data_IF_848934903278
#
_entry.id   IF_848934903278
#
_cell.length_a   1.000
_cell.length_b   1.000
_cell.length_c   1.000
_cell.angle_alpha   90.00
_cell.angle_beta   90.00
_cell.angle_gamma   90.00
#
_symmetry.space_group_name_H-M   'P 1'
#
loop_
_entity.id
_entity.type
_entity.pdbx_description
1 polymer ?
#
# COMPACT_ATOMS: atom_id res chain seq x y z
N UNK A 1 8.86 -10.63 4.60
CA UNK A 1 7.77 -11.88 3.51
C UNK A 1 7.87 -13.13 3.76
N UNK A 2 6.34 -13.93 3.53
CA UNK A 2 6.66 -15.46 4.01
C UNK A 2 5.74 -15.95 3.16
N UNK A 3 6.21 -17.54 2.98
CA UNK A 3 6.06 -18.07 1.48
C UNK A 3 6.28 -20.08 1.98
N UNK A 4 5.80 -21.01 1.66
CA UNK A 4 5.88 -22.46 1.33
C UNK A 4 7.15 -22.91 1.27
N UNK A 5 8.08 -23.29 1.77
CA UNK A 5 9.08 -23.52 0.87
C UNK A 5 9.11 -24.95 -0.09
N UNK A 6 8.14 -25.99 0.04
CA UNK A 6 7.98 -26.74 -0.51
C UNK A 6 6.54 -26.20 -1.65
N UNK A 7 6.51 -25.17 -2.02
CA UNK A 7 5.34 -24.71 -2.60
C UNK A 7 6.00 -23.40 -3.74
N UNK A 8 7.04 -22.84 -2.98
CA UNK A 8 7.83 -21.78 -4.22
C UNK A 8 8.64 -22.36 -5.13
N UNK A 9 8.58 -21.71 -6.03
CA UNK A 9 9.54 -21.76 -7.74
C UNK A 9 9.92 -20.23 -8.14
N UNK A 10 10.82 -20.18 -8.67
CA UNK A 10 11.10 -18.88 -8.45
C UNK A 10 10.83 -18.40 -9.97
N UNK A 11 9.62 -17.33 -10.12
CA UNK A 11 9.14 -16.64 -11.18
C UNK A 11 7.80 -17.31 -11.29
N UNK A 12 7.50 -17.99 -10.67
CA UNK A 12 6.14 -18.75 -10.59
C UNK A 12 5.10 -18.69 -9.51
N UNK A 13 5.62 -18.03 -8.57
CA UNK A 13 4.20 -18.27 -7.36
C UNK A 13 3.59 -16.67 -7.63
N UNK A 14 1.90 -16.45 -7.50
CA UNK A 14 1.58 -15.38 -7.48
C UNK A 14 1.76 -14.74 -5.90
N UNK A 15 1.57 -13.50 -6.08
CA UNK A 15 2.30 -12.61 -4.63
C UNK A 15 0.73 -11.50 -4.28
N UNK A 16 1.00 -11.43 -2.93
CA UNK A 16 -0.18 -10.30 -2.33
C UNK A 16 1.13 -9.59 -1.46
N UNK A 17 0.90 -8.89 -1.89
CA UNK A 17 2.12 -7.32 -1.26
C UNK A 17 1.38 -6.73 -0.71
N UNK A 18 1.24 -6.67 1.15
CA UNK A 18 0.59 -5.47 1.75
C UNK A 18 1.33 -4.71 2.31
N UNK A 19 0.77 -3.19 2.18
CA UNK A 19 1.34 -1.97 2.58
C UNK A 19 0.63 -1.41 3.55
N UNK A 20 0.76 -0.18 4.16
CA UNK A 20 0.28 1.13 4.75
C UNK A 20 0.48 2.59 4.56
N UNK A 21 1.74 2.51 4.94
CA UNK A 21 2.11 4.27 4.63
C UNK A 21 1.41 5.67 5.26
N UNK A 22 0.68 5.45 5.99
CA UNK A 22 -0.04 6.60 6.82
C UNK A 22 -0.25 6.20 8.10
N UNK A 23 -0.48 7.34 9.31
CA UNK A 23 -0.55 7.89 10.10
C UNK A 23 0.66 7.19 11.15
N UNK A 24 1.90 7.15 10.55
CA UNK A 24 3.09 6.32 11.66
C UNK A 24 2.67 4.95 11.93
N UNK A 25 2.25 4.35 11.28
CA UNK A 25 1.27 3.04 11.79
C UNK A 25 2.68 2.45 11.42
N UNK A 26 3.18 0.84 12.08
CA UNK A 26 3.97 -0.08 12.01
C UNK A 26 3.29 -1.24 11.10
N UNK A 27 4.04 -1.66 10.47
CA UNK A 27 3.22 -3.05 9.96
C UNK A 27 3.88 -4.36 10.18
N UNK A 28 4.15 -4.14 11.49
CA UNK A 28 4.46 -5.57 11.88
C UNK A 28 4.45 -6.93 11.42
N UNK A 29 5.35 -7.89 11.37
CA UNK A 29 5.15 -9.07 10.73
C UNK A 29 4.89 -9.60 11.57
N UNK A 30 3.35 -9.91 12.08
CA UNK A 30 2.48 -10.84 13.26
C UNK A 30 2.09 -12.18 12.26
N UNK A 31 2.20 -13.28 13.16
CA UNK A 31 1.19 -14.45 12.85
C UNK A 31 -0.19 -13.74 12.64
N UNK A 32 -1.08 -14.84 11.76
CA UNK A 32 -2.25 -14.47 11.33
C UNK A 32 -2.85 -16.03 10.47
N UNK A 33 -3.33 -16.54 11.06
CA UNK A 33 -4.19 -17.62 10.75
C UNK A 33 -4.93 -17.77 8.91
N UNK A 34 -5.68 -16.74 8.92
CA UNK A 34 -6.35 -16.06 7.17
C UNK A 34 -5.08 -16.60 6.33
N UNK A 35 -4.08 -16.31 6.50
CA UNK A 35 -2.80 -15.73 5.43
C UNK A 35 -1.94 -17.47 5.34
N UNK A 36 -2.49 -18.08 6.42
CA UNK A 36 -1.88 -20.36 6.19
C UNK A 36 -2.44 -20.51 4.49
N UNK A 37 -4.27 -20.06 4.69
CA UNK A 37 -4.99 -20.17 3.51
C UNK A 37 -4.04 -19.72 2.04
N UNK A 38 -3.55 -18.55 2.08
CA UNK A 38 -2.78 -18.37 0.80
C UNK A 38 -1.94 -19.09 0.90
N UNK A 39 -1.23 -19.40 1.80
CA UNK A 39 0.55 -19.84 1.48
C UNK A 39 0.01 -21.45 1.11
N UNK A 40 -0.72 -22.35 1.51
CA UNK A 40 -1.26 -23.58 1.10
C UNK A 40 -1.38 -23.11 -0.29
N UNK A 41 -1.95 -21.96 -0.85
CA UNK A 41 -2.42 -22.10 -2.32
C UNK A 41 -1.21 -21.91 -2.91
N UNK A 42 0.05 -21.58 -2.20
CA UNK A 42 1.64 -21.21 -2.89
C UNK A 42 1.50 -19.59 -3.37
N UNK A 43 0.91 -18.66 -2.43
CA UNK A 43 1.19 -17.56 -2.56
C UNK A 43 1.99 -17.38 -2.18
N UNK A 44 2.99 -16.06 -2.39
CA UNK A 44 4.30 -15.67 -1.44
C UNK A 44 3.12 -14.21 -0.70
N UNK A 45 3.56 -14.09 0.48
CA UNK A 45 2.85 -12.79 1.10
C UNK A 45 3.90 -12.15 1.35
N UNK A 46 4.00 -10.55 1.21
CA UNK A 46 4.90 -9.21 1.45
C UNK A 46 4.39 -8.21 2.24
N UNK A 47 5.16 -7.88 3.10
CA UNK A 47 4.87 -6.44 3.63
C UNK A 47 6.28 -5.74 3.28
N UNK A 48 5.64 -4.25 2.77
CA UNK A 48 6.70 -3.48 2.29
C UNK A 48 6.00 -2.54 3.40
N UNK A 49 7.44 -2.03 4.25
CA UNK A 49 7.54 -0.82 4.83
C UNK A 49 7.81 0.29 4.31
N UNK A 50 6.94 1.46 3.17
CA UNK A 50 6.64 1.91 2.78
C UNK A 50 7.10 3.64 3.63
N UNK A 51 7.32 4.64 3.01
CA UNK A 51 7.24 6.04 3.91
C UNK A 51 5.70 5.92 4.02
N UNK A 52 5.70 7.57 5.31
CA UNK A 52 4.24 7.99 6.05
C UNK A 52 3.84 6.22 6.82
N UNK A 53 4.81 5.56 7.32
CA UNK A 53 4.70 4.42 7.97
C UNK A 53 6.11 4.69 9.34
N UNK A 54 5.73 4.38 9.91
CA UNK A 54 6.48 3.99 11.21
C UNK A 54 7.66 3.14 11.21
N UNK A 55 8.03 2.40 10.47
CA UNK A 55 8.89 1.46 10.99
C UNK A 55 10.30 2.02 11.06
N UNK A 56 10.91 2.93 10.40
CA UNK A 56 11.87 2.53 10.33
C UNK A 56 12.76 4.22 11.40
N UNK A 57 11.49 5.29 11.60
CA UNK A 57 11.60 6.57 12.53
C UNK A 57 10.34 6.98 12.36
N UNK A 58 10.28 8.29 13.36
CA UNK A 58 9.54 9.40 13.47
C UNK A 58 9.83 10.13 12.10
N UNK A 59 10.74 10.29 11.29
CA UNK A 59 10.87 10.80 10.11
C UNK A 59 10.72 10.16 9.42
N UNK A 60 10.96 8.99 9.28
CA UNK A 60 10.20 8.11 8.11
C UNK A 60 8.55 8.47 8.08
N UNK A 61 7.69 8.80 8.99
CA UNK A 61 6.71 9.57 8.79
C UNK A 61 6.61 10.62 8.81
N UNK A 62 7.23 11.36 9.13
CA UNK A 62 6.91 13.19 9.85
C UNK A 62 6.77 13.87 8.15
N UNK A 63 8.08 13.55 7.71
CA UNK A 63 8.75 14.31 6.53
C UNK A 63 8.05 13.65 4.97
N UNK A 64 7.07 13.02 5.13
CA UNK A 64 6.15 11.82 4.03
C UNK A 64 4.54 12.10 4.03
N UNK A 65 4.24 13.09 4.87
CA UNK A 65 3.04 13.50 4.95
C UNK A 65 2.70 14.66 3.84
N UNK A 66 1.41 15.03 3.66
CA UNK A 66 0.90 16.14 3.17
C UNK A 66 1.47 16.30 1.50
N UNK A 67 1.84 17.15 1.43
CA UNK A 67 3.16 17.45 0.12
C UNK A 67 4.21 16.12 -0.68
N UNK A 68 4.41 14.85 0.41
CA UNK A 68 5.46 14.58 0.35
C UNK A 68 4.82 13.03 -0.11
N UNK A 69 3.43 12.74 0.07
CA UNK A 69 2.38 11.59 0.01
C UNK A 69 2.95 10.74 -0.65
N UNK A 70 3.57 11.34 -2.51
CA UNK A 70 3.33 10.54 -4.10
C UNK A 70 4.15 9.71 -3.63
N UNK A 71 5.42 10.01 -2.55
CA UNK A 71 6.47 9.04 -2.38
C UNK A 71 6.88 7.50 -2.10
N UNK A 72 5.09 7.55 -0.97
CA UNK A 72 4.77 6.37 -0.22
C UNK A 72 4.34 5.27 -1.55
N UNK A 73 3.32 6.08 -2.55
CA UNK A 73 2.82 5.01 -3.94
C UNK A 73 4.80 4.87 -4.52
N UNK A 74 5.27 5.66 -5.19
CA UNK A 74 6.83 5.34 -5.40
C UNK A 74 7.26 4.45 -4.86
N UNK A 75 7.67 4.03 -3.43
CA UNK A 75 7.98 3.45 -2.40
C UNK A 75 7.67 2.28 -2.72
N UNK A 76 6.16 1.58 -3.19
CA UNK A 76 5.17 0.43 -3.05
C UNK A 76 5.70 0.34 -4.64
N UNK A 77 5.80 1.27 -5.37
CA UNK A 77 5.74 0.36 -6.75
C UNK A 77 7.06 0.06 -6.76
N UNK A 78 8.33 0.83 -6.44
CA UNK A 78 9.33 -0.04 -6.64
C UNK A 78 9.99 -1.40 -5.73
N UNK A 79 9.43 -1.02 -4.35
CA UNK A 79 9.13 -2.41 -3.89
C UNK A 79 8.74 -3.73 -4.77
N UNK A 80 7.71 -3.39 -5.09
CA UNK A 80 7.01 -4.06 -6.04
C UNK A 80 8.14 -4.94 -7.45
N UNK A 81 8.60 -3.92 -8.32
CA UNK A 81 9.50 -4.15 -9.34
C UNK A 81 10.91 -4.77 -8.65
N UNK A 82 11.42 -4.49 -7.13
CA UNK A 82 12.32 -4.95 -6.93
C UNK A 82 12.26 -7.06 -6.69
N UNK A 83 10.51 -7.01 -5.79
CA UNK A 83 9.83 -8.12 -5.91
C UNK A 83 10.47 -9.13 -7.39
N UNK A 84 9.81 -8.30 -7.85
CA UNK A 84 9.50 -9.29 -9.10
C UNK A 84 10.57 -9.52 -10.17
N UNK A 85 11.71 -8.76 -10.27
CA UNK A 85 13.30 -9.16 -10.71
C UNK A 85 14.04 -9.99 -9.77
N UNK A 86 13.48 -10.02 -8.29
CA UNK A 86 14.33 -10.93 -7.60
C UNK A 86 13.70 -12.66 -7.85
N UNK A 87 12.55 -12.73 -8.32
CA UNK A 87 12.00 -13.62 -8.79
C UNK A 87 10.74 -14.17 -8.10
N UNK A 88 10.36 -13.44 -6.64
CA UNK A 88 10.42 -13.71 -6.13
C UNK A 88 8.00 -14.23 -6.42
N UNK A 89 7.73 -13.71 -7.77
CA UNK A 89 6.78 -13.87 -7.72
C UNK A 89 6.68 -13.92 -9.19
N UNK A 90 5.56 -14.50 -9.80
CA UNK A 90 5.19 -14.34 -11.40
C UNK A 90 4.67 -12.74 -11.71
N UNK A 91 5.04 -12.36 -12.81
CA UNK A 91 5.19 -11.04 -13.19
C UNK A 91 3.49 -10.76 -13.71
N UNK A 92 3.13 -11.44 -13.71
CA UNK A 92 1.58 -11.57 -14.22
C UNK A 92 0.45 -11.44 -13.30
N UNK A 93 0.83 -12.22 -12.03
CA UNK A 93 0.11 -12.40 -11.04
C UNK A 93 1.05 -12.16 -9.68
N UNK A 94 0.73 -10.26 -9.63
CA UNK A 94 0.53 -9.59 -8.43
C UNK A 94 -0.83 -9.15 -7.75
N UNK A 95 -0.57 -8.66 -7.15
CA UNK A 95 -1.55 -8.25 -6.02
C UNK A 95 -1.43 -7.62 -5.14
N UNK A 96 -1.52 -6.51 -5.01
CA UNK A 96 -1.40 -5.49 -4.17
C UNK A 96 -2.79 -4.92 -2.78
N UNK A 97 -2.81 -5.04 -1.66
CA UNK A 97 -3.53 -5.04 -0.70
C UNK A 97 -3.86 -4.41 0.52
N UNK A 98 -5.03 -3.05 0.69
CA UNK A 98 -4.39 -2.37 1.44
C UNK A 98 -5.88 -1.98 1.53
N UNK A 99 -6.29 -1.59 3.07
CA UNK A 99 -7.49 -1.03 3.37
C UNK A 99 -7.65 0.04 4.21
N UNK A 100 -9.30 0.98 4.74
CA UNK A 100 -9.07 2.02 5.29
C UNK A 100 -8.21 2.72 4.38
N UNK A 101 -7.64 4.26 5.01
CA UNK A 101 -6.84 4.87 4.37
C UNK A 101 -5.80 4.58 3.47
N UNK A 102 -5.35 3.08 3.63
CA UNK A 102 -4.29 2.37 2.69
C UNK A 102 -5.20 2.20 1.32
N UNK A 103 -6.16 2.58 1.58
CA UNK A 103 -6.80 1.97 -0.09
C UNK A 103 -6.62 3.33 -0.96
N UNK A 104 -5.88 4.52 -0.66
CA UNK A 104 -5.36 5.41 -1.37
C UNK A 104 -4.21 5.24 -1.55
N UNK A 105 -3.03 4.75 -1.15
CA UNK A 105 -1.71 4.25 -1.40
C UNK A 105 -2.70 2.51 -2.43
N UNK A 106 -3.36 2.03 -2.67
CA UNK A 106 -3.73 1.21 -3.84
C UNK A 106 -4.21 1.94 -4.54
N UNK A 107 -5.15 2.79 -5.08
CA UNK A 107 -5.59 3.86 -5.84
C UNK A 107 -4.92 3.99 -6.80
N UNK A 108 -3.62 4.71 -5.86
CA UNK A 108 -2.83 5.25 -6.59
C UNK A 108 -1.72 4.58 -7.23
N UNK A 109 -1.31 3.43 -6.83
CA UNK A 109 -0.46 2.88 -7.30
C UNK A 109 -0.87 1.85 -8.07
N UNK A 110 -1.77 1.36 -8.60
CA UNK A 110 -3.02 0.96 -9.64
C UNK A 110 -3.30 1.98 -10.90
N UNK A 111 -3.06 2.96 -10.57
CA UNK A 111 -3.51 4.38 -11.81
C UNK A 111 -2.20 4.49 -12.37
N UNK A 112 -1.17 4.87 -11.45
CA UNK A 112 0.84 5.07 -11.50
C UNK A 112 1.17 4.18 -12.43
N UNK A 113 0.96 2.71 -12.51
CA UNK A 113 1.79 0.86 -12.84
C UNK A 113 0.88 0.95 -12.70
N UNK A 114 -0.49 0.45 -13.69
CA UNK A 114 -1.25 -0.17 -13.92
C UNK A 114 -0.85 -1.60 -14.55
N UNK A 115 0.15 -1.96 -15.41
CA UNK A 115 0.90 -3.20 -15.56
C UNK A 115 1.66 -3.33 -14.96
N UNK A 116 2.02 -3.38 -13.73
CA UNK A 116 2.17 -4.03 -12.82
C UNK A 116 1.50 -5.28 -12.02
N UNK A 117 0.15 -5.00 -11.84
CA UNK A 117 -0.87 -5.32 -11.07
C UNK A 117 -1.91 -5.97 -11.52
N UNK A 118 -2.02 -7.37 -11.19
CA UNK A 118 -3.27 -8.56 -12.08
C UNK A 118 -4.77 -8.32 -11.67
N UNK A 119 -4.61 -7.88 -10.02
CA UNK A 119 -5.55 -7.23 -9.73
C UNK A 119 -5.40 -6.44 -7.97
N UNK A 120 -6.42 -6.21 -7.55
CA UNK A 120 -6.45 -4.75 -6.36
C UNK A 120 -6.92 -5.89 -5.13
N UNK A 121 -6.94 -6.27 -3.89
CA UNK A 121 -7.78 -6.37 -2.76
C UNK A 121 -7.68 -4.81 -2.15
N UNK A 122 -8.50 -4.03 -2.20
CA UNK A 122 -9.42 -2.98 -1.49
C UNK A 122 -10.70 -3.10 -0.38
N UNK A 123 -10.09 -3.20 0.84
CA UNK A 123 -10.39 -3.30 1.92
C UNK A 123 -11.06 -2.06 2.48
N UNK A 124 -12.36 -1.73 2.43
CA UNK A 124 -13.30 -0.62 2.93
C UNK A 124 -12.79 0.68 2.61
N UNK A 125 -12.46 0.91 0.94
CA UNK A 125 -11.42 1.83 0.47
C UNK A 125 -12.23 3.67 0.33
N UNK A 126 -11.57 4.38 1.20
CA UNK A 126 -10.92 5.59 1.14
C UNK A 126 -10.42 5.94 -0.04
N UNK A 127 -11.51 6.38 -1.19
CA UNK A 127 -10.86 6.59 -2.40
C UNK A 127 -11.59 7.77 -3.29
N UNK A 128 -12.21 8.62 -2.43
CA UNK A 128 -12.65 9.57 -2.72
C UNK A 128 -12.68 10.92 -2.07
N UNK A 129 -11.26 11.24 -2.34
CA UNK A 129 -10.54 11.65 -1.49
C UNK A 129 -10.53 13.30 -1.06
N UNK A 130 -10.67 14.01 -2.33
CA UNK A 130 -11.76 15.14 -3.04
C UNK A 130 -12.50 15.69 -2.20
N UNK A 131 -13.56 14.80 -2.54
CA UNK A 131 -14.78 15.55 -2.24
C UNK A 131 -15.36 15.20 -0.62
N UNK A 132 -14.66 14.14 -0.09
CA UNK A 132 -14.58 13.89 1.31
C UNK A 132 -13.93 14.71 2.08
N UNK A 133 -12.40 15.30 1.35
CA UNK A 133 -11.72 16.60 2.44
C UNK A 133 -12.35 17.38 2.44
N UNK A 134 -12.87 17.99 0.97
CA UNK A 134 -13.65 18.89 1.05
C UNK A 134 -14.72 19.34 1.71
N UNK A 135 -15.51 18.71 2.40
CA UNK A 135 -16.53 18.44 3.46
C UNK A 135 -16.57 18.20 5.14
N UNK A 136 -16.23 19.32 5.14
CA UNK A 136 -16.43 19.18 6.90
C UNK A 136 -17.64 18.48 7.76
N UNK A 137 -18.61 18.46 7.23
CA UNK A 137 -19.24 17.58 8.10
C UNK A 137 -19.99 15.92 7.84
N UNK A 138 -18.93 15.44 7.10
CA UNK A 138 -18.83 14.28 7.00
C UNK A 138 -17.57 13.66 8.52
N UNK A 139 -17.86 12.51 9.42
CA UNK A 139 -17.33 12.31 9.88
C UNK A 139 -15.92 11.83 10.13
N UNK A 140 -14.86 12.32 10.87
CA UNK A 140 -13.09 12.20 10.91
C UNK A 140 -12.31 13.10 9.48
N UNK A 141 -13.41 14.23 9.02
CA UNK A 141 -12.84 14.84 8.05
C UNK A 141 -11.68 15.76 8.79
N UNK A 142 -12.08 16.31 9.39
CA UNK A 142 -11.37 17.99 10.07
C UNK A 142 -10.23 17.25 10.77
N UNK A 143 -10.51 15.64 11.07
CA UNK A 143 -9.29 15.05 12.26
C UNK A 143 -8.42 14.75 11.38
N UNK A 144 -8.19 14.30 10.01
CA UNK A 144 -7.57 14.04 8.66
C UNK A 144 -6.76 14.93 7.96
N UNK A 145 -7.21 15.76 8.25
CA UNK A 145 -6.31 17.35 7.83
C UNK A 145 -4.98 17.62 7.90
N UNK A 146 -4.62 16.91 8.68
CA UNK A 146 -3.33 16.83 9.40
C UNK A 146 -2.30 15.75 8.53
N UNK A 147 -3.11 15.11 8.58
CA UNK A 147 -2.33 13.20 6.98
C UNK A 147 -2.37 13.74 5.97
N UNK A 148 -3.60 14.80 4.87
CA UNK A 148 -3.61 14.34 3.88
C UNK A 148 -3.65 16.22 3.47
N UNK A 149 -3.40 16.31 1.97
CA UNK A 149 -3.18 17.47 1.53
C UNK A 149 -4.52 17.90 0.81
N UNK A 150 -5.46 19.00 1.42
CA UNK A 150 -6.55 19.75 0.92
C UNK A 150 -6.51 20.57 0.04
N UNK A 151 -7.13 20.41 -0.89
CA UNK A 151 -7.23 21.18 -2.17
C UNK A 151 -7.37 22.56 -2.24
N UNK A 152 -7.78 22.90 -0.78
CA UNK A 152 -8.69 24.41 -0.23
C UNK A 152 -7.10 25.17 -0.19
N UNK A 153 -6.51 25.02 -0.06
CA UNK A 153 -4.63 25.76 0.22
C UNK A 153 -3.71 25.14 -0.72
N UNK A 154 -4.01 24.92 -2.00
CA UNK A 154 -2.60 24.73 -3.38
C UNK A 154 -2.36 23.79 -3.78
N UNK A 155 -2.20 23.49 -4.38
CA UNK A 155 -1.89 22.06 -5.32
C UNK A 155 -2.29 21.12 -5.38
N UNK A 156 -3.40 20.58 -6.53
CA UNK A 156 -3.90 19.20 -6.58
C UNK A 156 -2.72 18.27 -6.55
N UNK A 157 -2.38 16.68 -6.17
CA UNK A 157 -0.98 16.06 -5.90
C UNK A 157 -1.74 14.95 -7.00
N UNK A 158 -2.76 14.85 -7.49
CA UNK A 158 -3.68 13.97 -8.13
C UNK A 158 -3.64 14.04 -9.91
N UNK A 159 -2.62 14.49 -10.53
CA UNK A 159 -2.43 14.79 -12.05
C UNK A 159 -1.12 13.81 -12.32
#
# INVERSE_FOLDING_TARGET
MVYRKDRWQKSKNPILIHGYGAYGINVDPVFSSPRLSLLDRGFVYAIVHVRGGGDLSKAWYQERKVENKANSFSDFIDATKILIAKGYDDPKRVYPMGGSARSLLMAAVINQAPELYRGVLAQVPFVDVLTTMLDPSIPLTTGEYDEWVIPLRGTLIFG
#
